data_IF_439785001146
#
_entry.id   IF_439785001146
#
_cell.length_a   1.000
_cell.length_b   1.000
_cell.length_c   1.000
_cell.angle_alpha   90.00
_cell.angle_beta   90.00
_cell.angle_gamma   90.00
#
_symmetry.space_group_name_H-M   'P 1'
#
loop_
_entity.id
_entity.type
_entity.pdbx_description
1 polymer ?
#
# COMPACT_ATOMS: atom_id res chain seq x y z
N UNK A 1 -16.64 -1.10 -4.18
CA UNK A 1 -15.79 -0.82 -5.81
C UNK A 1 -14.33 -0.46 -5.66
N UNK A 2 -14.02 0.55 -4.76
CA UNK A 2 -12.85 0.86 -5.61
C UNK A 2 -11.05 0.18 -5.23
N UNK A 3 -11.62 -0.79 -3.29
CA UNK A 3 -10.60 -1.35 -3.48
C UNK A 3 -10.66 -2.77 -4.50
N UNK A 4 -11.49 -3.40 -4.64
CA UNK A 4 -11.56 -4.05 -5.77
C UNK A 4 -10.28 -3.82 -7.05
N UNK A 5 -10.78 -2.11 -7.57
CA UNK A 5 -9.79 -1.75 -8.90
C UNK A 5 -8.37 -1.54 -8.39
N UNK A 6 -7.97 -1.42 -7.23
CA UNK A 6 -6.80 -1.22 -6.84
C UNK A 6 -5.67 -2.17 -6.75
N UNK A 7 -6.80 -3.52 -6.61
CA UNK A 7 -6.18 -5.18 -6.60
C UNK A 7 -5.43 -5.15 -7.79
N UNK A 8 -6.77 -5.16 -8.56
CA UNK A 8 -7.00 -5.50 -10.31
C UNK A 8 -5.63 -4.67 -11.01
N UNK A 9 -5.28 -3.23 -11.33
CA UNK A 9 -4.64 -2.57 -11.19
C UNK A 9 -2.80 -3.21 -10.56
N UNK A 10 -2.87 -3.63 -9.45
CA UNK A 10 -1.58 -4.24 -8.93
C UNK A 10 -1.03 -5.62 -9.83
N UNK A 11 -2.35 -6.23 -9.95
CA UNK A 11 -2.31 -7.90 -10.73
C UNK A 11 -1.61 -6.92 -12.33
N UNK A 12 -2.13 -6.07 -12.76
CA UNK A 12 -1.92 -5.53 -14.36
C UNK A 12 -0.01 -5.13 -13.87
N UNK A 13 -0.48 -4.43 -13.15
CA UNK A 13 1.10 -3.77 -13.04
C UNK A 13 2.50 -4.84 -12.73
N UNK A 14 1.68 -5.82 -12.00
CA UNK A 14 3.09 -7.05 -12.12
C UNK A 14 3.38 -8.00 -13.09
N UNK A 15 2.15 -8.42 -13.71
CA UNK A 15 1.60 -9.28 -14.70
C UNK A 15 1.92 -8.75 -16.09
N UNK A 16 1.08 -7.89 -16.40
CA UNK A 16 1.03 -7.51 -18.13
C UNK A 16 2.62 -6.39 -17.96
N UNK A 17 2.16 -5.10 -17.18
CA UNK A 17 3.51 -4.29 -17.39
C UNK A 17 4.14 -4.62 -17.06
N UNK A 18 4.80 -5.54 -15.79
CA UNK A 18 6.72 -5.99 -15.31
C UNK A 18 7.03 -4.81 -14.79
N UNK A 19 5.89 -4.07 -14.37
CA UNK A 19 7.13 -3.02 -13.02
C UNK A 19 6.65 -3.54 -11.88
N UNK A 20 6.18 -4.71 -11.42
CA UNK A 20 6.54 -4.69 -9.64
C UNK A 20 7.96 -5.33 -9.55
N UNK A 21 7.82 -5.75 -7.68
CA UNK A 21 9.11 -6.55 -7.69
C UNK A 21 8.48 -7.43 -6.65
N UNK A 22 9.20 -8.37 -5.94
CA UNK A 22 9.30 -9.14 -4.94
C UNK A 22 8.39 -8.26 -3.47
N UNK A 23 9.29 -7.33 -3.06
CA UNK A 23 8.62 -6.30 -1.72
C UNK A 23 7.93 -5.92 -2.06
N UNK A 24 7.22 -5.56 -3.71
CA UNK A 24 5.95 -4.30 -3.79
C UNK A 24 4.84 -5.48 -3.66
N UNK A 25 4.70 -6.55 -4.42
CA UNK A 25 3.95 -7.99 -4.48
C UNK A 25 3.85 -8.34 -3.16
N UNK A 26 4.80 -8.40 -1.94
CA UNK A 26 5.07 -8.99 -1.05
C UNK A 26 3.61 -7.81 -0.22
N UNK A 27 4.18 -6.96 0.00
CA UNK A 27 3.44 -5.86 0.67
C UNK A 27 2.20 -5.70 0.50
N UNK A 28 1.70 -5.69 -1.08
CA UNK A 28 0.41 -5.44 -1.41
C UNK A 28 -0.42 -6.86 -0.99
N UNK A 29 0.03 -8.08 -1.39
CA UNK A 29 -0.42 -9.25 -0.38
C UNK A 29 -0.65 -9.01 1.13
N UNK A 30 0.07 -8.73 1.93
CA UNK A 30 -0.06 -9.19 3.03
C UNK A 30 -1.16 -8.10 3.64
N UNK A 31 -1.22 -6.79 2.82
CA UNK A 31 -2.00 -5.58 3.24
C UNK A 31 -3.34 -6.14 2.51
N UNK A 32 -3.41 -6.64 1.32
CA UNK A 32 -4.89 -7.06 1.32
C UNK A 32 -5.61 -8.17 1.76
N UNK A 33 -4.62 -8.97 2.56
CA UNK A 33 -5.23 -9.77 3.51
C UNK A 33 -5.68 -9.72 4.90
N UNK A 34 -5.42 -8.22 5.29
CA UNK A 34 -5.59 -7.28 6.66
C UNK A 34 -7.24 -7.47 6.43
N UNK A 35 -8.11 -7.35 7.35
CA UNK A 35 -9.30 -7.50 7.90
C UNK A 35 -9.56 -5.67 7.62
N UNK A 36 -10.43 -5.13 7.29
CA UNK A 36 -10.50 -3.55 7.07
C UNK A 36 -9.61 -2.59 5.59
N UNK A 37 -8.89 -4.11 5.19
CA UNK A 37 -8.34 -2.97 4.00
C UNK A 37 -9.07 -3.52 2.74
N UNK A 38 -9.63 -2.51 2.09
CA UNK A 38 -10.74 -2.42 0.82
C UNK A 38 -9.40 -2.89 -0.14
N UNK A 39 -8.15 -2.42 -0.19
CA UNK A 39 -7.78 -2.70 -1.17
C UNK A 39 -6.05 -2.12 -1.12
N UNK A 40 -5.04 -2.62 -1.65
CA UNK A 40 -4.01 -2.01 -1.74
C UNK A 40 -2.65 -2.59 -3.17
N UNK A 41 -2.25 -1.67 -3.71
CA UNK A 41 -0.67 -1.76 -4.83
C UNK A 41 -0.09 -1.14 -4.74
N UNK A 42 1.23 -1.32 -5.63
CA UNK A 42 2.29 -0.51 -5.75
C UNK A 42 1.66 1.38 -6.31
N UNK A 43 2.26 2.48 -5.69
CA UNK A 43 1.92 3.72 -6.61
C UNK A 43 3.50 3.88 -6.87
N UNK A 44 3.50 5.01 -7.71
CA UNK A 44 4.50 5.33 -8.38
C UNK A 44 5.13 4.96 -9.43
N UNK A 45 6.33 4.74 -9.45
CA UNK A 45 6.93 4.08 -11.15
C UNK A 45 7.38 2.22 -10.78
N UNK A 46 7.30 2.20 -9.69
CA UNK A 46 7.60 1.03 -9.51
C UNK A 46 8.98 0.11 -9.13
N UNK A 47 9.41 -1.14 -9.65
CA UNK A 47 11.19 -1.49 -9.31
C UNK A 47 11.65 -1.36 -7.83
N UNK A 48 10.04 -1.41 -7.02
CA UNK A 48 10.55 -0.58 -5.54
C UNK A 48 9.36 0.56 -5.15
N UNK A 49 9.93 1.31 -4.19
CA UNK A 49 9.65 2.60 -3.41
C UNK A 49 8.35 1.82 -2.69
N UNK A 50 7.15 2.29 -3.05
CA UNK A 50 5.98 2.44 -2.16
C UNK A 50 4.55 2.16 -2.44
N UNK A 51 3.29 1.34 -1.76
CA UNK A 51 2.35 0.85 -1.50
C UNK A 51 1.44 1.48 -1.21
N UNK A 52 0.34 1.78 -1.66
CA UNK A 52 -0.78 2.62 -0.90
C UNK A 52 -1.85 1.46 -1.07
N UNK A 53 -2.80 1.28 0.45
CA UNK A 53 -3.71 0.51 1.24
C UNK A 53 -4.60 1.39 1.81
N UNK A 54 -5.95 1.13 1.23
CA UNK A 54 -7.30 1.92 1.30
C UNK A 54 -7.92 1.13 2.59
N UNK A 55 -7.35 2.09 4.04
CA UNK A 55 -8.04 0.62 5.09
C UNK A 55 -9.22 1.44 5.65
N UNK A 56 -9.90 0.87 6.20
CA UNK A 56 -10.58 1.36 7.12
C UNK A 56 -10.31 1.92 8.55
N UNK A 57 -10.90 3.32 8.72
CA UNK A 57 -10.24 3.67 9.91
C UNK A 57 -10.35 2.77 11.39
N UNK A 58 -11.15 2.50 11.72
CA UNK A 58 -11.10 1.40 12.80
C UNK A 58 -10.14 0.50 12.57
N UNK A 59 -9.57 0.15 11.55
CA UNK A 59 -8.75 -1.28 11.62
C UNK A 59 -7.60 -0.58 11.40
N UNK A 60 -6.93 0.69 11.38
CA UNK A 60 -5.94 1.28 11.20
C UNK A 60 -4.90 0.12 12.11
N UNK A 61 -5.24 0.33 13.58
CA UNK A 61 -4.21 0.18 14.31
C UNK A 61 -3.62 -1.40 14.26
N UNK A 62 -4.65 -2.43 13.98
CA UNK A 62 -4.58 -3.63 14.19
C UNK A 62 -3.73 -3.48 12.89
N UNK A 63 -4.13 -3.04 11.27
CA UNK A 63 -3.70 -3.11 10.51
C UNK A 63 -2.17 -3.06 10.74
N UNK A 64 -1.53 -2.18 10.95
CA UNK A 64 0.08 -1.42 11.16
C UNK A 64 0.57 -2.65 11.73
N UNK A 65 0.04 -2.83 12.92
CA UNK A 65 0.76 -4.20 14.21
C UNK A 65 0.75 -5.36 13.25
N UNK A 66 -0.39 -5.85 12.56
CA UNK A 66 0.29 -7.07 11.20
C UNK A 66 1.00 -7.19 10.38
N UNK A 67 0.82 -5.78 9.68
CA UNK A 67 1.86 -5.78 8.52
C UNK A 67 3.39 -5.73 8.88
N UNK A 68 3.58 -4.79 9.50
CA UNK A 68 5.45 -4.91 9.44
C UNK A 68 5.85 -6.19 10.01
N UNK A 69 5.06 -6.89 10.88
CA UNK A 69 5.77 -8.66 10.77
C UNK A 69 5.88 -8.87 10.25
N UNK A 70 4.97 -9.16 9.71
CA UNK A 70 4.17 -10.05 8.16
C UNK A 70 5.21 -9.74 7.08
N UNK A 71 5.97 -8.46 6.67
CA UNK A 71 5.95 -8.18 5.44
C UNK A 71 7.87 -8.44 5.90
N UNK A 72 8.04 -8.13 7.15
CA UNK A 72 9.76 -8.18 8.19
C UNK A 72 10.27 -9.93 7.80
N UNK A 73 8.87 -10.81 8.24
CA UNK A 73 9.51 -12.05 8.21
C UNK A 73 9.66 -12.42 6.98
N UNK A 74 8.58 -12.12 6.09
CA UNK A 74 8.73 -12.50 4.18
C UNK A 74 10.08 -11.90 3.45
N UNK A 75 10.98 -10.26 3.79
CA UNK A 75 11.79 -9.93 3.59
C UNK A 75 12.36 -9.87 3.55
N UNK A 76 12.93 -9.85 5.45
CA UNK A 76 14.00 -9.40 6.25
C UNK A 76 14.29 -7.50 5.84
N UNK A 77 13.16 -7.08 5.51
CA UNK A 77 13.44 -5.59 5.72
C UNK A 77 12.24 -4.84 6.63
N UNK A 78 12.34 -4.14 6.78
CA UNK A 78 11.71 -3.09 7.90
C UNK A 78 10.51 -2.10 6.88
N UNK A 79 9.48 -2.43 6.47
CA UNK A 79 8.44 -0.97 6.11
C UNK A 79 8.41 0.15 6.93
N UNK A 80 8.56 0.94 5.94
CA UNK A 80 7.83 2.29 6.88
C UNK A 80 6.05 2.74 6.42
N UNK A 81 5.41 2.69 7.96
CA UNK A 81 4.40 2.92 6.92
C UNK A 81 3.86 4.08 7.79
N UNK A 82 2.98 4.90 6.81
CA UNK A 82 2.40 6.65 6.87
C UNK A 82 0.80 6.08 6.76
N UNK A 83 -0.09 6.82 7.55
CA UNK A 83 -1.14 7.03 7.71
C UNK A 83 -1.35 8.57 7.17
N UNK A 84 -2.28 8.76 5.43
CA UNK A 84 -2.26 9.66 5.49
C UNK A 84 -3.69 10.18 5.10
N UNK A 85 -3.72 11.40 4.71
CA UNK A 85 -5.21 11.79 4.14
C UNK A 85 -4.60 12.87 3.17
N UNK A 86 -5.88 12.38 1.93
CA UNK A 86 -5.75 13.72 1.03
C UNK A 86 -6.00 14.90 1.55
N UNK A 87 -4.79 16.25 0.73
CA UNK A 87 -4.63 17.20 1.31
C UNK A 87 -4.61 18.19 0.16
N UNK A 88 -4.61 19.72 0.09
CA UNK A 88 -4.40 20.80 -0.52
C UNK A 88 -2.72 20.64 -1.05
N UNK A 89 -2.52 20.68 -2.54
CA UNK A 89 -1.21 21.09 -3.49
C UNK A 89 -0.76 22.33 -2.55
N UNK A 90 0.34 22.53 -3.26
CA UNK A 90 0.91 24.13 -2.80
C UNK A 90 0.50 24.65 -3.06
N UNK A 91 0.49 26.37 -2.38
CA UNK A 91 0.10 27.58 -2.37
C UNK A 91 0.35 28.68 -1.75
N UNK A 92 0.02 29.93 -2.02
CA UNK A 92 0.62 31.25 -1.51
C UNK A 92 -0.67 31.80 -0.34
N UNK A 93 -0.45 31.73 0.68
CA UNK A 93 -0.91 32.27 1.91
C UNK A 93 -0.93 33.27 2.03
N UNK A 94 -2.19 34.14 2.41
CA UNK A 94 -1.43 35.59 2.81
C UNK A 94 -1.64 35.95 4.41
N UNK A 95 -0.54 36.10 5.12
CA UNK A 95 -0.44 35.87 6.08
C UNK A 95 -0.72 37.11 6.99
#
# INVERSE_FOLDING_TARGET
EAGQLLRQSHISLRDDYQVSCTELDVISEIANAQPGCYGARMTGAGFGGCAVALVENSAVEAFVQAVVPAYTARTGLKPELYVTQACAGSGVEKL
#
